data_IF_151485985473
#
_entry.id   IF_151485985473
#
_cell.length_a   1.000
_cell.length_b   1.000
_cell.length_c   1.000
_cell.angle_alpha   90.00
_cell.angle_beta   90.00
_cell.angle_gamma   90.00
#
_symmetry.space_group_name_H-M   'P 1'
#
loop_
_entity.id
_entity.type
_entity.pdbx_description
1 polymer ?
#
# COMPACT_ATOMS: atom_id res chain seq x y z
N UNK A 1 26.96 27.98 -25.60
CA UNK A 1 25.88 27.69 -26.09
C UNK A 1 24.76 26.16 -25.91
N UNK A 2 25.91 25.60 -25.52
CA UNK A 2 26.01 23.38 -25.47
C UNK A 2 25.73 23.60 -23.90
N UNK A 3 26.50 24.37 -22.80
CA UNK A 3 26.08 23.76 -21.44
C UNK A 3 25.30 24.44 -20.82
N UNK A 4 24.64 25.28 -21.16
CA UNK A 4 23.24 25.77 -20.99
C UNK A 4 21.74 24.88 -21.13
N UNK A 5 21.92 24.03 -22.35
CA UNK A 5 21.01 22.72 -22.49
C UNK A 5 21.25 21.43 -21.25
N UNK A 6 22.54 21.39 -21.16
CA UNK A 6 23.18 20.12 -19.85
C UNK A 6 22.66 21.02 -18.82
N UNK A 7 22.56 21.94 -18.32
CA UNK A 7 22.50 22.82 -17.29
C UNK A 7 20.81 21.64 -16.70
N UNK A 8 19.92 22.43 -17.85
CA UNK A 8 18.36 22.37 -17.85
C UNK A 8 17.95 20.67 -17.62
N UNK A 9 18.66 20.01 -18.60
CA UNK A 9 18.64 18.47 -18.43
C UNK A 9 18.75 17.74 -17.47
N UNK A 10 19.63 18.21 -16.77
CA UNK A 10 20.59 17.89 -15.32
C UNK A 10 19.47 18.07 -14.53
N UNK A 11 19.02 19.48 -14.24
CA UNK A 11 17.83 19.70 -13.30
C UNK A 11 16.13 18.55 -13.30
N UNK A 12 16.43 17.69 -14.31
CA UNK A 12 15.42 17.06 -14.55
C UNK A 12 15.20 15.74 -14.28
N UNK A 13 16.34 15.20 -12.92
CA UNK A 13 16.72 14.32 -12.76
C UNK A 13 16.53 13.94 -11.37
N UNK A 14 16.27 15.07 -10.32
CA UNK A 14 15.67 15.37 -9.32
C UNK A 14 14.67 15.17 -9.03
N UNK A 15 13.47 14.97 -9.54
CA UNK A 15 11.90 14.66 -9.33
C UNK A 15 12.00 13.13 -9.83
N UNK A 16 12.52 12.31 -9.70
CA UNK A 16 12.61 10.75 -10.14
C UNK A 16 12.30 9.67 -8.15
N UNK A 17 12.66 10.73 -7.10
CA UNK A 17 12.74 9.29 -6.41
C UNK A 17 12.44 9.99 -4.57
N UNK A 18 10.62 10.41 -4.79
CA UNK A 18 10.42 9.98 -3.72
C UNK A 18 8.84 9.21 -3.69
N UNK A 19 9.32 7.98 -5.04
CA UNK A 19 8.36 7.05 -5.09
C UNK A 19 8.42 6.12 -3.50
N UNK A 20 7.41 5.67 -2.56
CA UNK A 20 7.06 5.30 -1.59
C UNK A 20 7.72 3.56 -1.70
N UNK A 21 7.50 3.49 -3.13
CA UNK A 21 7.99 1.76 -3.36
C UNK A 21 8.92 2.10 -4.75
N UNK A 22 9.55 1.07 -5.25
CA UNK A 22 10.75 1.09 -6.40
C UNK A 22 9.37 0.48 -7.23
N UNK A 23 9.68 0.45 -8.53
CA UNK A 23 8.58 -0.19 -9.75
C UNK A 23 8.37 -1.69 -9.29
N UNK A 24 9.80 -2.30 -8.92
CA UNK A 24 9.81 -3.78 -8.52
C UNK A 24 8.88 -4.32 -7.77
N UNK A 25 8.73 -3.49 -6.58
CA UNK A 25 7.89 -3.61 -5.15
C UNK A 25 7.00 -3.36 -5.77
N UNK A 26 6.37 -2.45 -6.36
CA UNK A 26 4.69 -2.01 -7.12
C UNK A 26 4.25 -2.98 -7.86
N UNK A 27 5.16 -3.76 -8.71
CA UNK A 27 4.48 -5.02 -9.46
C UNK A 27 4.82 -5.99 -8.24
N UNK A 28 4.99 -6.40 -7.63
CA UNK A 28 5.14 -7.38 -6.63
C UNK A 28 4.12 -7.35 -5.95
N UNK A 29 4.17 -6.17 -5.39
CA UNK A 29 2.72 -5.97 -4.55
C UNK A 29 1.36 -6.23 -5.15
N UNK A 30 1.18 -5.84 -6.70
CA UNK A 30 0.27 -5.81 -7.68
C UNK A 30 -0.13 -7.03 -7.79
N UNK A 31 0.98 -7.76 -7.82
CA UNK A 31 0.31 -9.46 -8.01
C UNK A 31 -0.26 -10.26 -7.01
N UNK A 32 0.22 -9.98 -5.98
CA UNK A 32 -0.44 -10.48 -4.29
C UNK A 32 -1.54 -9.55 -4.28
N UNK A 33 -2.32 -8.56 -4.37
CA UNK A 33 -3.25 -7.69 -4.42
C UNK A 33 -4.50 -8.33 -5.17
N UNK A 34 -3.86 -8.85 -6.66
CA UNK A 34 -4.61 -9.08 -7.70
C UNK A 34 -4.95 -10.94 -7.37
N UNK A 35 -4.26 -11.39 -6.46
CA UNK A 35 -4.23 -13.51 -6.47
C UNK A 35 -4.93 -12.66 -4.83
N UNK A 36 -5.08 -11.95 -4.09
CA UNK A 36 -5.89 -11.66 -2.70
C UNK A 36 -7.59 -11.50 -3.32
N UNK A 37 -7.58 -11.00 -4.19
CA UNK A 37 -8.80 -10.72 -5.25
C UNK A 37 -9.52 -11.37 -5.51
N UNK A 38 -9.09 -12.71 -6.15
CA UNK A 38 -9.06 -13.63 -7.08
C UNK A 38 -9.46 -14.73 -5.74
N UNK A 39 -9.16 -14.95 -4.83
CA UNK A 39 -9.37 -15.83 -3.40
C UNK A 39 -10.43 -15.24 -2.95
N UNK A 40 -10.78 -13.67 -2.78
CA UNK A 40 -11.57 -13.33 -2.02
C UNK A 40 -12.95 -13.35 -3.15
N UNK A 41 -12.85 -13.62 -3.93
CA UNK A 41 -14.01 -13.75 -5.27
C UNK A 41 -14.24 -15.26 -5.09
N UNK A 42 -13.68 -16.08 -5.01
CA UNK A 42 -13.57 -17.45 -4.90
C UNK A 42 -14.65 -18.14 -3.83
N UNK A 43 -14.56 -17.00 -2.85
CA UNK A 43 -14.96 -17.39 -1.36
C UNK A 43 -15.79 -16.71 -0.68
N UNK A 44 -16.04 -15.78 -1.38
CA UNK A 44 -17.16 -14.22 -0.98
C UNK A 44 -18.56 -14.84 -0.57
N UNK A 45 -19.13 -15.97 -1.24
CA UNK A 45 -20.55 -16.66 -0.97
C UNK A 45 -20.49 -17.09 0.58
N UNK A 46 -19.03 -17.51 1.08
CA UNK A 46 -19.16 -18.34 2.31
C UNK A 46 -19.43 -17.10 3.57
N UNK A 47 -19.03 -15.80 3.50
CA UNK A 47 -19.06 -14.59 4.39
C UNK A 47 -20.37 -14.25 4.24
N UNK A 48 -20.28 -13.98 5.94
CA UNK A 48 -21.80 -12.91 6.28
C UNK A 48 -21.75 -11.49 5.28
N UNK A 49 -23.06 -11.71 4.46
CA UNK A 49 -23.21 -10.45 3.84
C UNK A 49 -23.59 -9.17 4.62
N UNK A 50 -23.89 -9.50 5.88
CA UNK A 50 -24.12 -8.43 7.04
C UNK A 50 -23.27 -8.19 7.89
N UNK A 51 -22.35 -7.29 8.10
CA UNK A 51 -21.42 -6.98 9.40
C UNK A 51 -21.99 -7.81 10.71
N UNK A 52 -21.18 -8.44 11.32
CA UNK A 52 -21.60 -9.07 12.91
C UNK A 52 -20.46 -8.06 13.82
N UNK A 53 -20.26 -6.86 13.45
CA UNK A 53 -19.82 -5.88 14.87
C UNK A 53 -20.17 -4.94 14.91
N UNK A 54 -20.43 -4.89 16.56
CA UNK A 54 -20.97 -3.74 16.55
C UNK A 54 -20.16 -2.23 16.75
N UNK A 55 -21.03 -1.09 16.62
CA UNK A 55 -20.39 -0.06 16.25
C UNK A 55 -19.16 0.11 17.47
N UNK A 56 -17.82 0.70 17.00
CA UNK A 56 -17.27 1.28 18.25
C UNK A 56 -15.85 0.11 18.04
N UNK A 57 -16.59 -1.37 18.07
CA UNK A 57 -15.18 -2.08 18.28
C UNK A 57 -14.02 -2.06 17.29
N UNK A 58 -14.49 -2.02 15.92
CA UNK A 58 -13.22 -1.36 15.24
C UNK A 58 -12.56 -0.35 15.81
N UNK A 59 -12.66 0.73 15.91
CA UNK A 59 -11.82 2.26 17.10
C UNK A 59 -11.26 1.26 18.04
N UNK A 60 -11.34 0.84 18.93
CA UNK A 60 -11.10 0.23 19.86
C UNK A 60 -9.35 -1.19 19.64
N UNK A 61 -9.87 -1.62 18.67
CA UNK A 61 -9.05 -2.15 17.82
C UNK A 61 -7.66 -1.64 17.29
N UNK A 62 -8.02 -0.36 16.96
CA UNK A 62 -7.22 0.69 16.55
C UNK A 62 -5.69 1.19 17.56
N UNK A 63 -5.06 1.64 17.52
CA UNK A 63 -3.78 2.14 18.29
C UNK A 63 -4.38 3.82 18.17
N UNK A 64 -4.41 4.20 19.41
CA UNK A 64 -5.11 5.75 19.71
C UNK A 64 -3.99 6.64 19.46
N UNK A 65 -2.75 6.79 19.20
CA UNK A 65 -2.06 7.43 18.61
C UNK A 65 -1.75 6.74 16.94
N UNK A 66 -1.17 8.12 15.98
CA UNK A 66 -0.76 7.80 14.90
C UNK A 66 0.42 7.22 15.03
N UNK A 67 1.28 6.69 14.39
CA UNK A 67 2.21 5.92 14.15
C UNK A 67 3.54 7.46 13.88
N UNK A 68 4.36 7.96 14.54
CA UNK A 68 4.83 8.79 14.19
C UNK A 68 6.48 8.23 13.25
N UNK A 69 6.56 7.43 12.95
CA UNK A 69 7.50 6.35 12.01
C UNK A 69 6.44 5.73 10.87
N UNK A 70 6.65 6.06 9.57
CA UNK A 70 6.19 5.43 7.88
C UNK A 70 6.49 3.98 8.60
N UNK A 71 5.82 2.72 8.61
CA UNK A 71 5.65 1.62 8.72
C UNK A 71 6.17 0.89 7.21
N UNK A 72 7.08 0.32 6.63
CA UNK A 72 7.30 -0.07 5.46
C UNK A 72 5.78 -0.81 5.02
N UNK A 73 5.92 -0.44 3.90
CA UNK A 73 4.90 -0.75 2.71
C UNK A 73 4.81 -1.83 2.90
N UNK A 74 5.72 -3.26 2.87
CA UNK A 74 5.58 -4.50 2.84
C UNK A 74 4.91 -5.03 4.31
N UNK A 75 4.51 -4.34 5.63
CA UNK A 75 4.22 -4.80 6.75
C UNK A 75 2.45 -4.04 6.63
N UNK A 76 2.56 -2.65 5.90
CA UNK A 76 0.62 -2.88 5.73
C UNK A 76 0.00 -3.89 5.55
N UNK A 77 0.48 -4.90 4.40
CA UNK A 77 -0.34 -5.73 4.24
C UNK A 77 -0.94 -7.27 4.93
N UNK A 78 0.28 -6.60 6.06
CA UNK A 78 0.10 -8.38 7.07
C UNK A 78 -1.32 -7.93 8.13
N UNK A 79 -1.58 -6.99 8.13
CA UNK A 79 -2.96 -7.01 9.06
C UNK A 79 -3.54 -7.35 8.32
N UNK A 80 -3.70 -8.02 6.66
CA UNK A 80 -4.85 -8.49 6.04
C UNK A 80 -4.80 -10.25 5.82
N UNK A 81 -3.87 -10.57 6.33
CA UNK A 81 -2.93 -11.76 5.83
C UNK A 81 -3.24 -12.94 7.48
N UNK A 82 -3.66 -12.08 8.55
CA UNK A 82 -3.50 -12.65 9.81
C UNK A 82 -4.78 -12.59 10.41
N UNK A 83 -5.24 -13.57 10.04
CA UNK A 83 -6.96 -13.70 10.70
C UNK A 83 -7.06 -15.38 10.57
#
# INVERSE_FOLDING_TARGET
MVMSVYIVFRSGRDFMTSYHMSPEEFRANGHALIDWIARYMENVEQYPVMSTVEPGTIREKLPGQRRKNPRPSKHCWTIWTTS
#
